data_IF_811511679909
#
_entry.id   IF_811511679909
#
_cell.length_a   1.000
_cell.length_b   1.000
_cell.length_c   1.000
_cell.angle_alpha   90.00
_cell.angle_beta   90.00
_cell.angle_gamma   90.00
#
_symmetry.space_group_name_H-M   'P 1'
#
loop_
_entity.id
_entity.type
_entity.pdbx_description
1 polymer ?
#
# COMPACT_ATOMS: atom_id res chain seq x y z
N UNK A 1 9.79 -31.21 64.11
CA UNK A 1 8.73 -30.09 63.88
C UNK A 1 10.10 -29.22 63.40
N UNK A 2 10.18 -29.01 62.04
CA UNK A 2 10.77 -28.23 61.16
C UNK A 2 10.49 -27.06 60.85
N UNK A 3 10.92 -25.49 61.39
CA UNK A 3 10.30 -24.48 61.18
C UNK A 3 11.00 -24.17 59.33
N UNK A 4 10.38 -23.95 58.83
CA UNK A 4 11.22 -23.10 57.24
C UNK A 4 11.72 -22.19 57.55
N UNK A 5 12.63 -21.69 57.18
CA UNK A 5 13.33 -20.16 57.25
C UNK A 5 12.29 -19.17 56.48
N UNK A 6 12.32 -17.80 57.01
CA UNK A 6 11.42 -16.74 56.04
C UNK A 6 12.30 -16.35 54.93
N UNK A 7 10.78 -16.49 53.94
CA UNK A 7 11.47 -15.92 52.71
C UNK A 7 12.08 -14.30 52.79
N UNK A 8 13.32 -14.23 51.96
CA UNK A 8 13.63 -12.81 51.79
C UNK A 8 12.96 -11.79 51.48
N UNK A 9 12.43 -11.12 51.96
CA UNK A 9 11.09 -9.70 51.84
C UNK A 9 12.03 -8.39 51.29
N UNK A 10 13.10 -9.11 50.06
CA UNK A 10 14.18 -7.40 49.75
C UNK A 10 13.65 -7.13 48.53
N UNK A 11 11.95 -7.13 48.52
CA UNK A 11 11.96 -6.02 47.26
C UNK A 11 10.81 -5.11 47.34
N UNK A 12 10.48 -4.49 48.60
CA UNK A 12 9.80 -3.52 48.92
C UNK A 12 10.05 -2.24 49.32
N UNK A 13 11.50 -1.68 49.46
CA UNK A 13 11.72 -0.50 49.69
C UNK A 13 12.49 0.60 49.53
N UNK A 14 12.42 0.06 48.13
CA UNK A 14 12.80 0.72 46.44
C UNK A 14 11.61 1.19 45.59
N UNK A 15 10.95 2.42 46.58
CA UNK A 15 10.22 3.26 45.31
C UNK A 15 10.29 3.63 43.90
N UNK A 16 11.48 3.51 43.70
CA UNK A 16 12.35 3.80 42.09
C UNK A 16 12.38 2.35 41.07
N UNK A 17 12.54 1.77 41.94
CA UNK A 17 12.73 0.21 41.38
C UNK A 17 11.57 -0.25 40.35
N UNK A 18 10.36 0.03 40.19
CA UNK A 18 9.13 -0.30 39.76
C UNK A 18 9.04 0.64 38.12
N UNK A 19 9.71 2.06 38.69
CA UNK A 19 9.49 3.14 36.94
C UNK A 19 10.60 2.38 36.45
N UNK A 20 12.01 1.94 37.30
CA UNK A 20 13.38 1.27 36.63
C UNK A 20 13.12 0.39 35.71
N UNK A 21 12.27 -0.84 36.12
CA UNK A 21 12.07 -2.02 35.68
C UNK A 21 11.36 -1.60 34.41
N UNK A 22 9.85 -1.01 34.31
CA UNK A 22 9.20 -0.75 33.33
C UNK A 22 10.28 0.25 32.39
N UNK A 23 10.70 1.24 32.39
CA UNK A 23 11.32 1.92 31.15
C UNK A 23 12.15 1.08 30.94
N UNK A 24 13.01 -0.27 31.49
CA UNK A 24 13.80 -0.84 30.83
C UNK A 24 13.20 -1.81 29.92
N UNK A 25 12.18 -2.52 30.74
CA UNK A 25 11.26 -3.43 29.55
C UNK A 25 10.85 -2.57 28.33
N UNK A 26 10.29 -1.12 28.61
CA UNK A 26 9.46 -0.36 27.67
C UNK A 26 10.89 -0.03 26.04
N UNK A 27 11.96 -0.09 26.64
CA UNK A 27 13.49 0.02 25.65
C UNK A 27 13.95 -0.52 25.12
N UNK A 28 13.43 -2.08 25.65
CA UNK A 28 13.68 -3.61 24.46
C UNK A 28 13.08 -3.58 23.62
N UNK A 29 11.42 -3.56 24.09
CA UNK A 29 10.63 -3.40 23.31
C UNK A 29 10.91 -2.79 22.30
N UNK A 30 10.49 -1.59 22.77
CA UNK A 30 10.92 -0.51 21.17
C UNK A 30 12.22 -0.99 20.43
N UNK A 31 13.12 -1.38 21.20
CA UNK A 31 14.70 -1.76 20.19
C UNK A 31 14.11 -2.63 19.18
N UNK A 32 13.70 -4.27 19.77
CA UNK A 32 13.24 -5.08 19.04
C UNK A 32 12.12 -4.90 18.21
N UNK A 33 11.16 -4.38 18.47
CA UNK A 33 10.18 -3.54 17.53
C UNK A 33 10.66 -2.95 16.35
N UNK A 34 11.95 -1.80 16.68
CA UNK A 34 12.35 -1.00 15.38
C UNK A 34 12.89 -1.64 14.54
N UNK A 35 13.53 -2.72 14.84
CA UNK A 35 14.46 -3.55 14.33
C UNK A 35 13.55 -4.34 13.15
N UNK A 36 12.42 -4.59 13.33
CA UNK A 36 11.74 -5.37 12.90
C UNK A 36 11.02 -4.43 11.87
N UNK A 37 10.31 -3.56 12.42
CA UNK A 37 9.49 -2.55 11.27
C UNK A 37 10.24 -1.86 10.76
N UNK A 38 11.70 -1.38 10.53
CA UNK A 38 12.43 -0.92 9.39
C UNK A 38 12.89 -1.84 8.51
N UNK A 39 12.15 -2.22 7.77
CA UNK A 39 12.24 -2.87 6.46
C UNK A 39 13.36 -2.66 5.46
N UNK A 40 14.65 -2.75 4.78
CA UNK A 40 15.49 -2.42 4.05
C UNK A 40 14.85 -1.58 3.39
N UNK A 41 15.00 -0.24 3.26
CA UNK A 41 14.51 -0.11 1.67
C UNK A 41 15.24 -0.69 0.91
N UNK A 42 14.68 -1.27 -0.34
CA UNK A 42 14.98 -1.81 -1.39
C UNK A 42 15.92 -0.95 -2.06
N UNK A 43 17.17 -1.44 -2.65
CA UNK A 43 18.36 -0.02 -3.12
C UNK A 43 17.63 -0.23 -4.77
N UNK A 44 16.89 0.84 -5.26
CA UNK A 44 16.92 1.65 -6.21
C UNK A 44 17.49 0.95 -7.15
N UNK A 45 16.88 -0.31 -8.04
CA UNK A 45 17.49 -1.08 -8.85
C UNK A 45 17.78 0.37 -10.37
N UNK A 46 18.59 0.35 -10.41
CA UNK A 46 19.81 1.29 -11.49
C UNK A 46 19.41 0.58 -12.52
N UNK A 47 18.12 1.19 -13.06
CA UNK A 47 17.90 0.58 -14.95
C UNK A 47 18.89 0.77 -15.66
N UNK A 48 19.50 -0.16 -16.39
CA UNK A 48 20.47 -0.23 -17.50
C UNK A 48 19.94 0.79 -18.59
N UNK A 49 20.03 2.26 -18.90
CA UNK A 49 20.01 2.67 -20.30
C UNK A 49 20.64 1.84 -21.62
N UNK A 50 19.85 1.32 -22.17
CA UNK A 50 19.96 0.50 -23.55
C UNK A 50 19.64 1.24 -24.72
N UNK A 51 19.86 2.20 -25.50
CA UNK A 51 19.49 2.91 -26.35
C UNK A 51 20.69 2.99 -27.53
N UNK A 52 20.17 3.36 -28.61
CA UNK A 52 19.85 2.34 -29.63
C UNK A 52 21.14 2.29 -31.02
N UNK A 53 20.53 1.47 -32.02
CA UNK A 53 21.17 1.64 -33.54
C UNK A 53 21.97 0.58 -34.33
N UNK A 54 21.65 -0.59 -35.08
CA UNK A 54 21.44 0.41 -36.75
C UNK A 54 20.39 -1.27 -37.37
N UNK A 55 19.40 -1.10 -38.13
CA UNK A 55 18.41 -2.31 -38.71
C UNK A 55 19.35 -3.07 -40.03
N UNK A 56 18.63 -4.15 -39.88
CA UNK A 56 17.96 -4.37 -41.60
C UNK A 56 17.76 -6.35 -42.29
N UNK A 57 16.55 -6.53 -42.06
CA UNK A 57 15.89 -7.46 -42.74
C UNK A 57 16.38 -9.21 -42.92
N UNK A 58 15.79 -9.74 -42.13
CA UNK A 58 14.98 -10.91 -42.60
C UNK A 58 14.25 -10.87 -41.98
N UNK A 59 13.02 -10.81 -43.12
CA UNK A 59 11.57 -11.75 -43.64
C UNK A 59 11.80 -13.00 -43.99
N UNK A 60 10.42 -13.80 -44.01
CA UNK A 60 10.33 -14.66 -44.01
C UNK A 60 10.18 -15.94 -42.73
N UNK A 61 9.74 -16.36 -41.90
CA UNK A 61 8.28 -17.06 -42.14
C UNK A 61 7.86 -17.65 -41.15
N UNK A 62 6.62 -17.81 -41.15
CA UNK A 62 5.36 -18.57 -40.35
C UNK A 62 5.59 -18.52 -39.11
N UNK A 63 4.81 -17.75 -38.29
CA UNK A 63 3.37 -17.97 -38.47
C UNK A 63 3.08 -19.35 -37.01
N UNK A 64 2.62 -19.70 -35.82
CA UNK A 64 2.49 -20.37 -34.84
C UNK A 64 3.39 -20.72 -34.26
N UNK A 65 3.27 -19.90 -33.42
CA UNK A 65 3.93 -19.72 -31.43
C UNK A 65 3.30 -20.93 -30.99
N UNK A 66 3.72 -22.53 -30.67
CA UNK A 66 2.65 -22.62 -29.30
C UNK A 66 2.89 -22.03 -28.18
N UNK A 67 1.64 -22.01 -27.86
CA UNK A 67 1.22 -21.54 -26.94
C UNK A 67 1.77 -22.82 -25.28
N UNK A 68 2.47 -22.11 -24.90
CA UNK A 68 3.28 -23.02 -23.98
C UNK A 68 1.99 -23.23 -22.73
N UNK A 69 2.50 -24.54 -22.39
CA UNK A 69 1.22 -25.04 -21.21
C UNK A 69 1.44 -24.51 -20.07
N UNK A 70 0.70 -23.61 -19.61
CA UNK A 70 0.25 -22.69 -18.73
C UNK A 70 0.95 -23.12 -17.01
N UNK A 71 1.97 -23.37 -17.17
CA UNK A 71 2.39 -23.81 -15.95
C UNK A 71 2.61 -23.79 -14.38
N UNK A 72 1.18 -23.13 -14.31
CA UNK A 72 0.68 -22.83 -12.97
C UNK A 72 0.42 -23.64 -12.37
N UNK A 73 0.38 -24.56 -11.05
CA UNK A 73 0.20 -25.55 -10.52
C UNK A 73 -1.38 -24.87 -9.77
N UNK A 74 -1.70 -23.29 -9.45
CA UNK A 74 -2.28 -22.85 -8.80
C UNK A 74 -3.10 -21.81 -9.49
N UNK A 75 -4.98 -21.97 -9.79
CA UNK A 75 -5.71 -20.82 -10.17
C UNK A 75 -5.19 -19.56 -9.28
N UNK A 76 -4.95 -18.38 -9.83
CA UNK A 76 -4.66 -17.71 -8.73
C UNK A 76 -5.80 -17.40 -8.61
N UNK A 77 -6.26 -16.99 -7.15
CA UNK A 77 -7.32 -16.37 -6.76
C UNK A 77 -7.78 -15.13 -7.08
N UNK A 78 -8.93 -15.13 -7.69
CA UNK A 78 -9.52 -14.15 -8.85
C UNK A 78 -9.20 -12.76 -7.83
N UNK A 79 -7.99 -11.65 -8.47
CA UNK A 79 -7.49 -10.43 -7.48
C UNK A 79 -9.18 -9.85 -7.20
N UNK A 80 -8.54 -9.46 -5.98
CA UNK A 80 -9.23 -9.37 -4.77
C UNK A 80 -10.35 -8.57 -5.46
N UNK A 81 -11.76 -7.93 -4.85
CA UNK A 81 -12.42 -7.19 -5.49
C UNK A 81 -12.03 -5.70 -5.27
N UNK A 82 -11.62 -5.46 -6.66
CA UNK A 82 -11.24 -4.54 -7.27
C UNK A 82 -12.96 -3.54 -7.44
N UNK A 83 -12.41 -2.20 -6.51
CA UNK A 83 -13.63 -1.50 -6.76
C UNK A 83 -13.31 -0.60 -7.48
N UNK A 84 -14.17 0.06 -9.04
CA UNK A 84 -14.11 0.65 -9.79
C UNK A 84 -14.54 2.32 -9.03
N UNK A 85 -13.79 3.23 -9.54
CA UNK A 85 -13.95 4.83 -8.68
C UNK A 85 -13.74 5.45 -9.61
N UNK A 86 -14.96 6.71 -9.72
CA UNK A 86 -14.38 7.80 -10.24
C UNK A 86 -13.53 8.93 -9.23
N UNK A 87 -12.84 9.10 -10.53
CA UNK A 87 -11.58 10.55 -9.95
C UNK A 87 -12.18 11.61 -10.70
N UNK A 88 -12.36 13.19 -10.45
CA UNK A 88 -12.83 14.79 -10.18
C UNK A 88 -11.61 15.91 -10.55
N UNK A 89 -10.78 16.27 -11.13
CA UNK A 89 -10.69 17.40 -10.93
C UNK A 89 -12.17 18.27 -11.07
N UNK A 90 -12.48 19.12 -9.74
CA UNK A 90 -13.74 20.13 -9.66
C UNK A 90 -14.00 20.57 -11.21
N UNK A 91 -13.06 21.17 -12.13
CA UNK A 91 -12.64 21.39 -13.45
C UNK A 91 -13.06 20.57 -14.28
N UNK A 92 -13.63 19.38 -14.23
CA UNK A 92 -14.02 18.25 -15.62
C UNK A 92 -14.69 17.82 -16.01
N UNK A 93 -15.42 18.15 -16.68
CA UNK A 93 -16.96 18.03 -17.10
C UNK A 93 -17.13 16.02 -17.32
N UNK A 94 -16.02 15.12 -17.53
CA UNK A 94 -15.65 13.50 -17.70
C UNK A 94 -15.17 13.47 -16.42
N UNK A 95 -15.38 12.38 -15.51
CA UNK A 95 -14.45 11.65 -14.37
C UNK A 95 -13.71 10.71 -14.85
N UNK A 96 -12.36 11.16 -14.76
CA UNK A 96 -11.76 9.72 -15.10
C UNK A 96 -12.23 8.40 -13.83
N UNK A 97 -11.75 7.27 -14.87
CA UNK A 97 -12.16 5.95 -14.40
C UNK A 97 -10.68 5.11 -13.75
N UNK A 98 -10.94 4.51 -12.59
CA UNK A 98 -9.90 4.30 -11.63
C UNK A 98 -10.20 2.99 -11.26
N UNK A 99 -9.20 1.77 -10.57
CA UNK A 99 -9.55 1.17 -9.90
C UNK A 99 -8.73 0.79 -8.21
N UNK A 100 -9.40 0.87 -7.22
CA UNK A 100 -8.99 0.53 -5.90
C UNK A 100 -7.92 -1.24 -6.17
N UNK A 101 -7.08 -0.72 -5.94
CA UNK A 101 -5.94 -1.61 -5.74
C UNK A 101 -6.16 -2.30 -4.18
N UNK A 102 -5.44 -1.34 -2.88
CA UNK A 102 -5.30 -1.54 -1.97
C UNK A 102 -6.04 -0.29 -1.09
N UNK A 103 -6.31 0.14 0.69
CA UNK A 103 -6.60 1.05 0.83
C UNK A 103 -6.12 0.66 2.14
N UNK A 104 -6.18 1.92 3.21
CA UNK A 104 -5.91 2.16 4.63
C UNK A 104 -6.48 3.36 4.70
N UNK A 105 -6.82 3.65 6.44
CA UNK A 105 -7.31 5.08 7.03
C UNK A 105 -6.76 6.27 6.75
N UNK A 106 -5.48 6.20 6.17
CA UNK A 106 -4.45 7.26 5.73
C UNK A 106 -4.52 7.31 3.86
N UNK A 107 -5.01 6.59 2.82
CA UNK A 107 -5.14 6.76 1.84
C UNK A 107 -5.37 5.62 0.87
N UNK A 108 -5.40 5.69 -0.58
CA UNK A 108 -5.80 4.82 -1.66
C UNK A 108 -4.77 4.53 -2.11
N UNK A 109 -4.34 3.04 -2.77
CA UNK A 109 -4.03 2.95 -3.90
C UNK A 109 -4.37 2.47 -5.67
N UNK A 110 -4.95 3.64 -6.00
CA UNK A 110 -5.54 3.23 -7.05
C UNK A 110 -4.70 2.88 -8.52
N UNK A 111 -5.05 2.21 -9.51
CA UNK A 111 -4.79 2.20 -11.09
C UNK A 111 -5.73 2.89 -11.72
N UNK A 112 -5.05 3.45 -12.81
CA UNK A 112 -5.55 4.30 -13.59
C UNK A 112 -5.03 4.30 -14.92
N UNK A 113 -5.27 4.31 -16.17
CA UNK A 113 -4.93 4.30 -17.50
C UNK A 113 -4.05 5.83 -17.89
N UNK A 114 -4.19 6.65 -16.90
CA UNK A 114 -2.66 7.61 -17.53
C UNK A 114 -2.35 8.40 -16.54
N UNK A 115 -1.38 9.08 -16.93
CA UNK A 115 -0.15 9.70 -15.58
C UNK A 115 -1.18 10.58 -15.07
N UNK A 116 -1.09 10.79 -13.33
CA UNK A 116 -1.20 11.73 -13.00
C UNK A 116 -0.48 12.59 -11.93
N UNK A 117 -0.45 13.77 -12.19
CA UNK A 117 0.93 14.61 -11.69
C UNK A 117 0.64 14.51 -10.19
N UNK A 118 1.62 14.16 -9.42
CA UNK A 118 1.56 14.53 -8.26
C UNK A 118 1.85 15.63 -7.32
N UNK A 119 1.09 15.90 -5.96
CA UNK A 119 0.52 17.06 -5.35
C UNK A 119 -1.07 17.73 -5.49
N UNK A 120 -1.18 17.26 -7.02
CA UNK A 120 -2.68 17.22 -7.16
C UNK A 120 -4.01 16.68 -6.27
N UNK A 121 -4.56 17.94 -6.38
CA UNK A 121 -5.81 17.34 -5.41
C UNK A 121 -7.27 16.99 -6.41
N UNK A 122 -7.73 15.86 -6.51
CA UNK A 122 -8.64 15.28 -7.02
C UNK A 122 -10.22 14.52 -5.94
N UNK A 123 -11.26 14.75 -6.27
CA UNK A 123 -12.56 13.53 -5.90
C UNK A 123 -12.18 12.82 -6.68
N UNK A 124 -12.25 11.78 -4.89
CA UNK A 124 -12.93 10.23 -5.15
C UNK A 124 -14.27 9.86 -5.22
N UNK A 125 -14.56 8.91 -6.13
CA UNK A 125 -15.84 8.36 -4.96
C UNK A 125 -16.27 6.44 -6.10
N UNK A 126 -16.79 5.71 -4.95
CA UNK A 126 -16.70 4.97 -5.87
C UNK A 126 -18.08 4.42 -6.92
N UNK A 127 -17.64 3.59 -7.60
CA UNK A 127 -18.86 3.68 -9.49
C UNK A 127 -20.35 3.37 -8.93
N UNK A 128 -19.97 2.36 -7.96
CA UNK A 128 -21.51 1.47 -7.05
C UNK A 128 -21.62 2.04 -6.22
N UNK A 129 -21.35 3.27 -5.69
CA UNK A 129 -21.84 4.00 -4.55
C UNK A 129 -23.13 4.65 -4.51
N UNK A 130 -23.91 4.62 -3.96
CA UNK A 130 -25.85 5.40 -4.03
C UNK A 130 -24.99 7.19 -4.73
N UNK A 131 -25.62 7.58 -4.85
CA UNK A 131 -25.06 9.06 -5.25
C UNK A 131 -25.33 9.67 -4.47
N UNK A 132 -25.91 9.65 -3.05
CA UNK A 132 -25.81 10.47 -1.99
C UNK A 132 -24.30 10.27 -0.96
N UNK A 133 -23.63 9.47 -1.68
CA UNK A 133 -21.95 8.99 -1.07
C UNK A 133 -21.37 9.91 -1.60
N UNK A 134 -20.49 10.54 -0.56
CA UNK A 134 -19.77 11.86 -0.46
C UNK A 134 -18.43 11.76 -1.36
N UNK A 135 -18.18 12.43 -2.31
CA UNK A 135 -16.68 12.51 -2.80
C UNK A 135 -15.93 12.90 -1.57
N UNK A 136 -14.76 12.27 -1.60
CA UNK A 136 -13.46 12.57 -0.76
C UNK A 136 -12.68 13.04 -1.42
N UNK A 137 -11.64 14.25 -1.28
CA UNK A 137 -10.67 14.66 -1.67
C UNK A 137 -9.41 13.63 -0.77
N UNK A 138 -8.27 13.67 -1.60
CA UNK A 138 -7.23 13.06 -2.14
C UNK A 138 -6.31 13.79 -2.78
N UNK A 139 -4.61 13.72 -2.38
CA UNK A 139 -3.76 14.67 -3.06
C UNK A 139 -3.23 13.24 -3.21
N UNK A 140 -2.71 13.75 -4.49
CA UNK A 140 -1.77 12.21 -5.58
C UNK A 140 -0.48 12.48 -4.46
N UNK A 141 0.14 11.44 -3.96
CA UNK A 141 1.84 11.47 -3.33
C UNK A 141 2.40 10.60 -4.25
N UNK A 142 1.79 9.63 -5.07
CA UNK A 142 3.30 8.83 -6.37
C UNK A 142 2.85 8.47 -7.27
N UNK A 143 3.01 8.38 -8.45
CA UNK A 143 2.50 8.11 -9.57
C UNK A 143 3.52 6.85 -10.50
N UNK A 144 3.42 5.93 -10.64
CA UNK A 144 4.11 5.30 -11.15
C UNK A 144 4.19 4.44 -12.61
N UNK A 145 4.34 4.01 -13.38
CA UNK A 145 3.95 3.20 -14.49
C UNK A 145 4.11 1.71 -14.07
N UNK A 146 2.66 1.16 -14.48
CA UNK A 146 2.77 -0.61 -14.15
C UNK A 146 2.03 -1.16 -15.43
N UNK A 147 2.79 -2.08 -16.24
CA UNK A 147 2.23 -2.48 -17.39
C UNK A 147 1.77 -1.74 -18.54
N UNK A 148 0.68 -1.50 -18.85
CA UNK A 148 -0.23 -0.61 -19.73
C UNK A 148 -0.92 0.41 -18.82
N UNK A 149 -0.62 0.43 -17.37
CA UNK A 149 -1.65 1.33 -16.48
C UNK A 149 -0.87 2.06 -15.74
N UNK A 150 -1.10 2.83 -14.64
CA UNK A 150 -0.40 4.12 -13.80
C UNK A 150 -0.69 3.74 -12.05
N UNK A 151 0.08 3.19 -11.40
CA UNK A 151 -0.24 2.98 -10.26
C UNK A 151 -0.01 4.16 -9.54
N UNK A 152 -1.32 4.46 -8.87
CA UNK A 152 -0.95 5.90 -7.99
C UNK A 152 -1.44 6.03 -6.80
N UNK A 153 -0.48 6.38 -5.63
CA UNK A 153 -0.53 6.33 -4.54
C UNK A 153 -1.35 8.13 -4.06
N UNK A 154 -2.16 7.96 -3.19
CA UNK A 154 -3.19 8.79 -2.39
C UNK A 154 -3.13 8.78 -1.26
N UNK A 155 -3.49 10.08 -1.03
CA UNK A 155 -3.87 10.50 0.62
C UNK A 155 -4.70 10.93 0.73
N UNK A 156 -5.75 10.51 1.84
CA UNK A 156 -6.93 11.63 2.04
C UNK A 156 -6.64 12.55 2.40
N UNK A 157 -7.43 14.14 2.39
CA UNK A 157 -7.04 15.69 2.68
C UNK A 157 -7.87 15.34 3.87
N UNK A 158 -8.74 14.87 4.33
CA UNK A 158 -10.01 14.43 5.61
C UNK A 158 -9.64 13.22 5.91
N UNK A 159 -9.48 12.50 6.83
CA UNK A 159 -9.35 11.51 7.06
C UNK A 159 -11.45 11.05 6.75
N UNK A 160 -11.46 9.96 5.93
CA UNK A 160 -13.11 9.51 5.88
C UNK A 160 -13.32 9.03 7.22
N UNK A 161 -15.24 9.00 7.11
CA UNK A 161 -15.74 7.86 8.69
C UNK A 161 -15.41 6.53 7.95
N UNK A 162 -15.34 5.65 8.49
CA UNK A 162 -15.25 4.28 8.75
C UNK A 162 -16.19 3.86 7.63
N UNK A 163 -17.47 3.88 7.37
CA UNK A 163 -18.50 3.65 6.82
C UNK A 163 -18.08 4.03 5.25
N UNK A 164 -17.60 5.09 4.74
CA UNK A 164 -16.92 5.69 3.81
C UNK A 164 -16.15 4.96 3.08
N UNK A 165 -15.25 4.46 3.60
CA UNK A 165 -13.63 3.69 3.43
C UNK A 165 -13.64 2.35 3.45
N UNK A 166 -15.16 1.53 3.73
CA UNK A 166 -15.83 0.47 3.33
C UNK A 166 -16.45 0.41 1.96
N UNK A 167 -16.72 1.54 1.30
CA UNK A 167 -17.27 1.51 0.11
C UNK A 167 -16.26 1.28 -1.13
N UNK A 168 -14.75 1.63 -0.55
CA UNK A 168 -13.33 1.14 -1.44
C UNK A 168 -13.08 -0.19 -1.46
N UNK A 169 -13.96 -1.21 -0.89
CA UNK A 169 -13.51 -2.93 -0.82
C UNK A 169 -13.78 -3.24 0.38
#
# INVERSE_FOLDING_TARGET
MNSLPPLPTFFTDQPWAIPAIGVLVASVAFLVGRRWLVAPAAPAAEKPVEEPAVPLLTMTSTLTKPSQPERRSAPRRKAGNRVEVYLTDDTRETPLLGWVVDRSVGGLRLNVEGPLREGTVLNVRPRKAPQTAPWLAIEIRSCRPEGCTWEVGCRFLKPPQWNDLLLFG
#
